data_IF_468926283878
#
_entry.id   IF_468926283878
#
_cell.length_a   1.000
_cell.length_b   1.000
_cell.length_c   1.000
_cell.angle_alpha   90.00
_cell.angle_beta   90.00
_cell.angle_gamma   90.00
#
_symmetry.space_group_name_H-M   'P 1'
#
loop_
_entity.id
_entity.type
_entity.pdbx_description
1 polymer ?
#
# COMPACT_ATOMS: atom_id res chain seq x y z
N UNK A 1 -2.88 -13.72 -2.21
CA UNK A 1 -2.11 -14.51 -3.19
C UNK A 1 -2.74 -15.08 -4.70
N UNK A 2 -3.74 -15.56 -4.32
CA UNK A 2 -4.79 -16.36 -5.37
C UNK A 2 -5.00 -15.09 -6.36
N UNK A 3 -5.74 -13.74 -6.06
CA UNK A 3 -5.88 -13.12 -6.95
C UNK A 3 -4.23 -12.41 -7.46
N UNK A 4 -2.93 -12.55 -7.06
CA UNK A 4 -1.97 -12.19 -7.52
C UNK A 4 -1.62 -13.46 -8.47
N UNK A 5 -2.01 -14.74 -8.84
CA UNK A 5 -1.47 -15.58 -9.86
C UNK A 5 -2.42 -15.12 -10.92
N UNK A 6 -3.78 -15.23 -10.69
CA UNK A 6 -4.77 -14.73 -11.70
C UNK A 6 -4.49 -13.69 -12.84
N UNK A 7 -3.80 -12.66 -12.08
CA UNK A 7 -3.18 -11.70 -12.85
C UNK A 7 -1.88 -11.71 -13.03
N UNK A 8 -1.06 -12.64 -13.11
CA UNK A 8 0.01 -13.05 -13.64
C UNK A 8 1.56 -12.22 -12.55
N UNK A 9 0.99 -11.57 -11.54
CA UNK A 9 1.77 -10.93 -10.73
C UNK A 9 2.47 -11.98 -9.66
N UNK A 10 2.47 -12.95 -9.55
CA UNK A 10 2.55 -14.31 -8.67
C UNK A 10 3.18 -15.21 -9.72
N UNK A 11 4.45 -16.01 -9.11
CA UNK A 11 4.69 -17.01 -10.19
C UNK A 11 4.06 -18.32 -9.52
N UNK A 12 3.67 -19.21 -10.82
CA UNK A 12 2.70 -20.43 -10.79
C UNK A 12 3.96 -21.30 -10.36
N UNK A 13 4.95 -21.69 -11.22
CA UNK A 13 6.14 -22.33 -11.11
C UNK A 13 6.92 -22.09 -9.78
N UNK A 14 6.92 -21.28 -9.09
CA UNK A 14 7.33 -21.27 -7.58
C UNK A 14 6.27 -21.65 -6.68
N UNK A 15 5.34 -21.46 -7.21
CA UNK A 15 3.71 -22.24 -6.15
C UNK A 15 3.63 -23.61 -6.43
N UNK A 16 3.52 -24.21 -7.68
CA UNK A 16 3.44 -25.55 -7.66
C UNK A 16 5.16 -26.15 -7.32
N UNK A 17 6.31 -25.77 -7.78
CA UNK A 17 7.33 -26.26 -7.22
C UNK A 17 7.79 -26.54 -5.08
N UNK A 18 6.96 -25.65 -5.22
CA UNK A 18 7.19 -25.39 -3.43
C UNK A 18 6.07 -25.86 -2.99
N UNK A 19 4.82 -26.61 -3.59
CA UNK A 19 3.25 -27.17 -2.84
C UNK A 19 3.13 -26.44 -1.88
N UNK A 20 3.10 -24.81 -2.89
CA UNK A 20 2.29 -24.04 -2.05
C UNK A 20 0.56 -24.22 -1.79
N UNK A 21 0.14 -24.54 -0.62
CA UNK A 21 -1.52 -24.38 -0.86
C UNK A 21 -1.70 -23.41 0.00
N UNK A 22 -1.03 -22.56 0.81
CA UNK A 22 -1.49 -21.59 1.28
C UNK A 22 -0.01 -20.46 1.44
N UNK A 23 -0.19 -19.41 1.24
CA UNK A 23 0.97 -18.18 1.58
C UNK A 23 1.66 -18.45 3.01
N UNK A 24 2.68 -18.57 2.46
CA UNK A 24 4.35 -18.71 3.69
C UNK A 24 3.40 -17.73 5.28
N UNK A 25 3.00 -18.34 6.05
CA UNK A 25 2.62 -17.12 7.19
C UNK A 25 3.73 -16.81 7.56
N UNK A 26 5.50 -17.39 7.19
CA UNK A 26 6.50 -16.50 8.22
C UNK A 26 7.12 -15.49 8.09
N UNK A 27 6.60 -14.98 6.90
CA UNK A 27 6.31 -13.42 6.05
C UNK A 27 5.45 -12.77 6.89
N UNK A 28 4.21 -13.01 7.67
CA UNK A 28 3.55 -12.05 8.63
C UNK A 28 4.08 -12.02 9.74
N UNK A 29 3.71 -10.58 10.29
CA UNK A 29 4.09 -9.78 11.33
C UNK A 29 2.98 -9.79 12.65
N UNK A 30 2.89 -10.17 13.59
CA UNK A 30 1.93 -9.57 14.86
C UNK A 30 1.13 -8.70 14.18
N UNK A 31 1.11 -7.46 13.80
CA UNK A 31 0.79 -6.49 13.73
C UNK A 31 0.47 -5.89 12.25
N UNK A 32 0.78 -6.88 11.45
CA UNK A 32 0.32 -6.40 9.97
C UNK A 32 -1.06 -6.20 9.80
N UNK A 33 -1.54 -5.45 9.14
CA UNK A 33 -2.80 -4.91 8.89
C UNK A 33 -3.44 -5.30 8.01
N UNK A 34 -4.52 -6.12 8.38
CA UNK A 34 -5.22 -6.63 7.16
C UNK A 34 -6.75 -5.73 7.19
N UNK A 35 -7.05 -5.03 5.42
CA UNK A 35 -8.15 -5.00 5.18
C UNK A 35 -9.23 -5.60 4.27
N UNK A 36 -10.52 -6.21 4.42
CA UNK A 36 -11.51 -7.16 3.23
C UNK A 36 -12.37 -5.85 3.51
N UNK A 37 -12.87 -6.52 2.09
CA UNK A 37 -14.09 -5.73 1.57
C UNK A 37 -14.77 -7.32 1.36
N UNK A 38 -15.98 -7.59 2.20
CA UNK A 38 -16.59 -8.70 1.69
C UNK A 38 -18.19 -8.65 0.97
N UNK A 39 -18.46 -9.31 -0.03
CA UNK A 39 -19.79 -9.57 0.25
C UNK A 39 -20.55 -9.73 0.97
N UNK A 40 -21.76 -9.22 1.58
CA UNK A 40 -22.50 -9.17 2.43
C UNK A 40 -23.27 -10.70 2.62
N UNK A 41 -23.66 -11.38 1.22
CA UNK A 41 -24.55 -12.24 0.95
C UNK A 41 -23.83 -13.57 1.27
N UNK A 42 -22.47 -13.43 0.09
CA UNK A 42 -22.02 -14.69 0.31
C UNK A 42 -20.49 -14.81 0.78
N UNK A 43 -20.43 -13.78 1.48
CA UNK A 43 -19.33 -13.59 2.07
C UNK A 43 -18.14 -14.03 1.43
N UNK A 44 -17.92 -13.18 0.07
CA UNK A 44 -17.12 -13.56 -0.92
C UNK A 44 -15.71 -12.22 -0.20
N UNK A 45 -14.60 -12.37 -0.75
CA UNK A 45 -13.68 -11.21 -0.99
C UNK A 45 -13.85 -10.53 -1.65
N UNK A 46 -14.04 -9.39 -2.01
CA UNK A 46 -13.98 -8.62 -2.95
C UNK A 46 -12.83 -7.56 -3.14
N UNK A 47 -12.38 -7.40 -2.18
CA UNK A 47 -11.16 -6.20 -2.48
C UNK A 47 -10.88 -6.65 -1.12
N UNK A 48 -9.14 -6.39 -1.13
CA UNK A 48 -7.95 -6.50 0.07
C UNK A 48 -7.06 -5.56 0.00
N UNK A 49 -6.43 -4.82 1.13
CA UNK A 49 -5.03 -4.23 1.12
C UNK A 49 -4.33 -4.77 2.84
N UNK A 50 -3.30 -4.82 2.75
CA UNK A 50 -2.38 -4.94 3.76
C UNK A 50 -1.33 -3.52 3.89
N UNK A 51 -1.31 -3.29 5.34
CA UNK A 51 -0.35 -2.12 5.87
C UNK A 51 0.87 -3.16 6.58
N UNK A 52 1.80 -3.66 6.00
CA UNK A 52 2.54 -4.88 6.72
C UNK A 52 3.74 -3.50 7.66
N UNK A 53 3.99 -4.34 9.01
CA UNK A 53 5.48 -3.60 9.91
C UNK A 53 6.48 -3.92 9.08
N UNK A 54 7.20 -3.38 9.31
CA UNK A 54 8.74 -3.63 9.46
C UNK A 54 9.10 -4.40 10.34
N UNK A 55 10.54 -5.63 10.44
CA UNK A 55 10.80 -7.18 10.81
C UNK A 55 11.51 -6.69 12.55
N UNK A 56 11.50 -5.56 12.45
CA UNK A 56 12.71 -4.82 13.67
C UNK A 56 12.16 -5.16 14.83
N UNK A 57 12.76 -6.34 15.88
CA UNK A 57 11.75 -6.62 16.88
C UNK A 57 11.34 -5.47 18.46
N UNK A 58 12.67 -3.95 18.20
CA UNK A 58 12.27 -3.04 18.65
C UNK A 58 11.73 -1.80 17.67
N UNK A 59 12.13 -0.71 18.40
CA UNK A 59 11.81 0.55 17.31
C UNK A 59 13.13 1.13 17.22
N UNK A 60 13.93 1.28 16.16
CA UNK A 60 15.30 1.28 15.51
C UNK A 60 15.25 3.03 14.84
N UNK A 61 15.74 3.51 14.26
CA UNK A 61 15.71 5.00 13.98
C UNK A 61 15.44 4.46 12.04
N UNK A 62 14.32 4.54 11.78
CA UNK A 62 14.53 4.96 9.88
C UNK A 62 16.21 4.67 9.05
N UNK A 63 16.63 5.99 9.94
CA UNK A 63 17.47 6.56 9.29
C UNK A 63 19.29 5.78 9.75
N UNK A 64 19.10 4.66 10.42
CA UNK A 64 20.41 3.79 11.12
C UNK A 64 19.77 2.80 9.82
N UNK A 65 20.09 2.87 8.54
CA UNK A 65 20.34 1.94 7.49
C UNK A 65 20.88 0.34 7.56
N UNK A 66 21.95 0.39 8.11
CA UNK A 66 22.61 -0.80 8.65
C UNK A 66 21.78 -1.55 9.82
N UNK A 67 21.57 -0.62 11.04
CA UNK A 67 20.52 -1.54 12.12
C UNK A 67 19.43 -2.24 11.85
N UNK A 68 18.97 -1.86 11.00
CA UNK A 68 17.39 -2.20 10.72
C UNK A 68 17.29 -3.31 9.55
N UNK A 69 16.31 -3.83 10.19
CA UNK A 69 15.74 -4.22 9.01
C UNK A 69 15.02 -4.00 7.21
N UNK A 70 14.76 -3.67 6.15
CA UNK A 70 14.84 -3.07 5.40
C UNK A 70 13.43 -3.78 5.26
N UNK A 71 12.84 -2.43 4.43
CA UNK A 71 10.98 -2.71 4.12
C UNK A 71 11.30 -3.70 2.78
N UNK A 72 10.69 -4.26 2.60
CA UNK A 72 10.30 -5.29 1.36
C UNK A 72 10.46 -4.15 0.60
N UNK A 73 9.90 -3.06 0.10
CA UNK A 73 10.05 -2.02 -1.03
C UNK A 73 11.86 -2.11 -1.42
N UNK A 74 12.19 -1.54 -0.18
CA UNK A 74 13.93 -1.24 0.04
C UNK A 74 14.39 -2.26 -0.93
N UNK A 75 14.26 -3.82 -0.25
CA UNK A 75 14.85 -4.89 -0.61
C UNK A 75 14.61 -5.78 -1.97
N UNK A 76 12.99 -4.79 -2.50
CA UNK A 76 13.08 -5.26 -4.17
C UNK A 76 13.99 -4.14 -4.87
N UNK A 77 13.73 -2.81 -4.47
CA UNK A 77 14.43 -1.88 -5.37
C UNK A 77 15.90 -1.68 -4.98
N UNK A 78 16.73 -2.62 -4.05
CA UNK A 78 18.18 -2.54 -3.44
C UNK A 78 18.20 -1.14 -3.26
N UNK A 79 17.59 -0.26 -2.34
CA UNK A 79 18.01 0.95 -2.18
C UNK A 79 17.58 1.83 -0.66
N UNK A 80 18.53 2.84 0.03
CA UNK A 80 18.04 3.27 0.99
C UNK A 80 17.15 4.24 0.82
N UNK A 81 15.49 3.95 1.23
CA UNK A 81 14.57 4.80 0.65
C UNK A 81 14.50 5.80 1.91
N UNK A 82 14.97 6.05 2.75
CA UNK A 82 14.97 7.08 3.88
C UNK A 82 16.11 7.76 3.67
N UNK A 83 17.13 7.49 3.05
CA UNK A 83 18.94 8.38 2.24
C UNK A 83 18.13 9.42 1.43
N UNK A 84 17.03 9.07 0.60
CA UNK A 84 16.61 9.45 -0.40
C UNK A 84 15.24 10.64 -0.32
N UNK A 85 14.91 10.11 1.21
CA UNK A 85 13.27 11.56 1.36
C UNK A 85 13.95 11.92 2.30
N UNK A 86 12.97 13.23 2.81
CA UNK A 86 13.16 14.28 4.10
C UNK A 86 12.00 13.39 5.02
N UNK A 87 12.79 12.35 5.68
CA UNK A 87 11.78 11.73 6.93
C UNK A 87 11.87 12.20 8.04
N UNK A 88 11.44 12.26 8.91
CA UNK A 88 11.71 12.86 10.29
C UNK A 88 12.67 12.35 10.83
N UNK A 89 13.33 13.15 11.35
CA UNK A 89 14.83 12.19 12.18
C UNK A 89 14.80 11.15 13.19
N UNK A 90 13.44 11.51 13.98
CA UNK A 90 12.98 10.56 15.25
C UNK A 90 11.92 9.76 14.45
N UNK A 91 11.82 9.57 13.05
CA UNK A 91 11.25 8.38 12.68
C UNK A 91 11.54 7.07 13.22
N UNK A 92 10.94 6.25 13.31
CA UNK A 92 11.13 5.08 14.00
C UNK A 92 10.56 3.58 13.12
N UNK A 93 11.10 2.55 12.85
CA UNK A 93 10.60 1.12 11.95
C UNK A 93 9.20 0.84 12.17
N UNK A 94 8.80 1.52 13.70
CA UNK A 94 7.87 0.62 14.09
C UNK A 94 6.42 1.81 13.96
N UNK A 95 6.82 2.94 13.28
CA UNK A 95 6.28 4.30 12.83
C UNK A 95 5.46 4.30 11.27
N UNK A 96 6.44 3.05 10.66
CA UNK A 96 6.42 3.07 9.05
C UNK A 96 5.79 1.49 8.96
N UNK A 97 4.97 1.80 7.90
CA UNK A 97 4.13 0.68 7.45
C UNK A 97 4.03 0.51 5.79
N UNK A 98 4.75 -0.71 5.06
CA UNK A 98 4.59 -0.75 3.74
C UNK A 98 3.48 -1.08 3.27
N UNK A 99 2.63 -0.58 2.83
CA UNK A 99 0.95 -0.46 2.17
C UNK A 99 1.06 -1.74 0.58
N UNK A 100 0.75 -2.74 0.61
CA UNK A 100 0.79 -3.79 -0.01
C UNK A 100 -0.53 -4.34 -0.33
N UNK A 101 -1.03 -4.80 -1.63
CA UNK A 101 -1.77 -5.81 -2.30
C UNK A 101 -3.17 -4.96 -2.28
N UNK A 102 -3.37 -3.71 -2.58
CA UNK A 102 -4.21 -3.19 -3.22
C UNK A 102 -4.99 -3.80 -4.53
N UNK A 103 -5.65 -4.68 -4.11
CA UNK A 103 -6.65 -5.49 -5.42
C UNK A 103 -7.74 -5.73 -5.05
N UNK A 104 -8.40 -6.19 -6.09
CA UNK A 104 -9.66 -6.19 -6.14
C UNK A 104 -9.80 -8.01 -6.77
N UNK A 105 -11.20 -8.40 -6.23
CA UNK A 105 -11.68 -9.65 -6.69
C UNK A 105 -11.29 -9.89 -8.75
N UNK A 106 -10.62 -11.09 -9.38
CA UNK A 106 -10.49 -10.07 -10.89
C UNK A 106 -11.50 -10.60 -12.00
N UNK A 107 -12.69 -11.25 -11.09
CA UNK A 107 -13.97 -11.66 -11.94
C UNK A 107 -14.69 -10.06 -11.99
N UNK A 108 -14.32 -9.39 -10.91
CA UNK A 108 -15.78 -7.84 -10.67
C UNK A 108 -15.12 -7.03 -11.82
N UNK A 109 -16.00 -7.04 -12.84
CA UNK A 109 -15.63 -6.38 -14.31
C UNK A 109 -16.34 -4.97 -13.94
N UNK A 110 -17.43 -5.00 -12.76
CA UNK A 110 -18.23 -3.30 -12.82
C UNK A 110 -17.54 -2.50 -12.00
N UNK A 111 -17.12 -1.34 -13.09
CA UNK A 111 -16.34 -0.54 -12.96
C UNK A 111 -16.93 0.70 -11.16
N UNK A 112 -18.20 0.57 -11.42
CA UNK A 112 -18.34 1.37 -10.25
C UNK A 112 -18.51 0.77 -9.05
N UNK A 113 -18.61 -0.83 -8.96
CA UNK A 113 -18.22 -1.29 -7.86
C UNK A 113 -16.65 -1.71 -7.45
N UNK A 114 -15.95 -1.45 -8.71
CA UNK A 114 -14.67 -1.66 -8.21
C UNK A 114 -14.40 -0.28 -7.40
N UNK A 115 -15.17 0.53 -7.93
CA UNK A 115 -14.25 2.02 -7.02
C UNK A 115 -15.10 2.29 -5.68
N UNK A 116 -16.38 1.72 -5.88
CA UNK A 116 -17.12 1.40 -4.16
C UNK A 116 -15.78 0.47 -2.95
N UNK A 117 -15.45 -0.44 -3.73
CA UNK A 117 -14.69 -0.87 -2.55
C UNK A 117 -13.04 -0.47 -2.64
N UNK A 118 -12.96 0.29 -3.64
CA UNK A 118 -11.61 0.72 -2.98
C UNK A 118 -12.22 1.81 -2.39
N UNK A 119 -13.03 2.48 -2.30
CA UNK A 119 -13.53 3.67 -1.60
C UNK A 119 -13.44 3.28 0.08
N UNK A 120 -14.14 2.12 0.03
CA UNK A 120 -14.12 1.56 1.56
C UNK A 120 -13.34 0.81 2.09
N UNK A 121 -12.17 0.14 1.25
CA UNK A 121 -11.20 0.01 2.03
C UNK A 121 -9.63 1.07 2.05
N UNK A 122 -10.41 2.46 1.09
CA UNK A 122 -9.57 3.45 1.68
C UNK A 122 -9.72 3.95 3.04
N UNK A 123 -11.28 3.86 3.13
CA UNK A 123 -12.04 4.68 4.56
C UNK A 123 -11.42 3.93 5.76
N UNK A 124 -11.25 2.57 5.37
CA UNK A 124 -11.27 1.42 6.38
C UNK A 124 -9.72 2.10 7.07
N UNK A 125 -8.51 1.84 5.96
CA UNK A 125 -7.45 2.69 6.11
C UNK A 125 -7.23 3.72 7.11
N UNK A 126 -7.90 4.56 6.16
CA UNK A 126 -7.91 6.00 6.73
C UNK A 126 -7.82 6.07 8.09
N UNK A 127 -9.22 5.54 8.70
CA UNK A 127 -9.75 5.15 9.82
C UNK A 127 -9.26 4.50 11.29
N UNK A 128 -8.33 3.39 10.71
CA UNK A 128 -7.20 2.32 11.30
C UNK A 128 -6.27 3.82 11.68
N UNK A 129 -5.94 4.38 10.59
CA UNK A 129 -4.72 5.39 10.79
C UNK A 129 -5.24 6.63 11.56
N UNK A 130 -5.95 7.04 11.96
CA UNK A 130 -6.90 7.94 12.80
C UNK A 130 -6.86 7.39 14.28
N UNK A 131 -6.91 6.00 14.56
CA UNK A 131 -7.23 5.39 15.49
C UNK A 131 -6.31 4.60 16.51
N UNK A 132 -5.06 4.39 15.36
CA UNK A 132 -4.18 3.09 15.87
C UNK A 132 -3.11 4.09 17.07
N UNK A 133 -2.97 3.30 18.13
CA UNK A 133 -1.83 3.02 18.98
C UNK A 133 -0.77 2.48 18.84
N UNK A 134 0.14 2.57 18.66
CA UNK A 134 1.00 3.46 18.50
C UNK A 134 0.80 3.89 17.40
N UNK A 135 1.24 5.98 16.57
CA UNK A 135 0.65 6.15 15.91
C UNK A 135 1.70 5.82 14.62
N UNK A 136 0.86 4.95 13.49
CA UNK A 136 1.69 4.92 12.10
C UNK A 136 1.50 6.21 11.40
N UNK A 137 3.48 6.82 11.52
CA UNK A 137 3.50 8.34 10.86
C UNK A 137 4.15 8.13 9.68
N UNK A 138 4.11 7.09 8.55
CA UNK A 138 4.40 7.03 7.55
C UNK A 138 4.01 5.59 6.96
N UNK A 139 4.01 6.06 5.42
CA UNK A 139 3.60 4.50 4.94
C UNK A 139 4.66 4.72 3.86
N UNK A 140 5.16 3.11 3.32
CA UNK A 140 6.18 3.31 2.13
C UNK A 140 5.48 2.03 1.26
N UNK A 141 6.31 1.97 0.14
CA UNK A 141 5.66 0.63 -0.71
C UNK A 141 6.46 1.26 -2.03
N UNK A 142 5.43 0.68 -3.24
CA UNK A 142 5.74 0.63 -4.25
C UNK A 142 4.89 0.90 -5.17
N UNK A 143 5.18 1.45 -6.48
CA UNK A 143 3.47 1.67 -7.40
C UNK A 143 3.73 2.10 -8.47
N UNK A 144 2.55 1.55 -9.62
CA UNK A 144 3.20 2.36 -11.10
C UNK A 144 2.87 3.59 -11.08
N UNK A 145 3.45 4.49 -11.35
CA UNK A 145 3.24 6.03 -11.17
C UNK A 145 1.91 6.41 -12.25
N UNK A 146 1.18 5.61 -12.95
CA UNK A 146 -0.31 5.86 -13.74
C UNK A 146 -0.88 5.23 -12.90
N UNK A 147 -1.11 4.55 -11.87
CA UNK A 147 -2.13 4.17 -11.26
C UNK A 147 -2.15 3.95 -9.95
N UNK A 148 -1.55 3.67 -9.17
CA UNK A 148 -1.07 3.30 -8.09
C UNK A 148 -1.15 4.53 -7.34
N UNK A 149 -0.47 5.82 -7.37
CA UNK A 149 -0.34 6.55 -7.03
C UNK A 149 -1.87 7.06 -7.01
N UNK A 150 -2.61 7.20 -8.03
CA UNK A 150 -4.56 7.67 -7.53
C UNK A 150 -4.69 7.49 -5.88
N UNK A 151 -4.83 5.81 -6.33
CA UNK A 151 -4.94 5.38 -4.97
C UNK A 151 -4.43 6.44 -3.45
N UNK A 152 -3.25 6.81 -3.23
CA UNK A 152 -2.68 6.95 -2.59
C UNK A 152 -2.63 8.44 -2.04
N UNK A 153 -2.98 8.89 -3.28
CA UNK A 153 -3.77 10.42 -3.53
C UNK A 153 -4.72 10.71 -2.90
N UNK A 154 -5.69 9.40 -3.38
CA UNK A 154 -7.17 9.41 -2.49
C UNK A 154 -7.23 9.12 -0.88
N UNK A 155 -6.53 8.49 -0.63
CA UNK A 155 -5.95 8.88 0.89
C UNK A 155 -5.55 9.99 1.02
N UNK A 156 -5.10 11.12 0.39
CA UNK A 156 -4.73 12.25 1.03
C UNK A 156 -3.16 12.36 1.20
N UNK A 157 -2.36 11.09 0.62
CA UNK A 157 -1.12 11.47 1.11
C UNK A 157 -0.30 12.12 0.29
N UNK A 158 0.78 12.69 0.89
CA UNK A 158 2.05 13.62 0.71
C UNK A 158 2.70 12.31 0.33
N UNK A 159 3.09 12.16 -1.23
CA UNK A 159 4.15 11.26 -1.91
C UNK A 159 5.16 11.08 -1.95
N UNK A 160 6.55 11.05 -1.94
CA UNK A 160 7.30 11.59 -2.75
C UNK A 160 7.84 10.31 -3.26
N UNK A 161 7.90 9.85 -4.67
CA UNK A 161 8.06 8.96 -5.32
C UNK A 161 9.93 9.00 -5.52
N UNK A 162 10.82 8.10 -5.48
CA UNK A 162 11.98 7.78 -6.00
C UNK A 162 12.42 7.14 -7.05
N UNK A 163 12.67 7.68 -8.14
CA UNK A 163 12.91 7.55 -9.31
C UNK A 163 14.17 7.38 -10.07
N UNK A 164 14.38 6.39 -10.88
CA UNK A 164 15.79 5.70 -11.55
C UNK A 164 16.07 4.43 -10.89
N UNK A 165 15.30 3.52 -10.34
CA UNK A 165 15.52 2.60 -9.44
C UNK A 165 15.37 1.16 -10.70
N UNK A 166 15.61 -0.09 -10.29
CA UNK A 166 15.46 -1.08 -11.04
C UNK A 166 15.14 -2.28 -10.28
N UNK A 167 13.81 -1.92 -9.99
CA UNK A 167 13.43 -3.29 -9.40
C UNK A 167 14.17 -4.84 -9.79
N UNK A 168 14.40 -5.56 -8.86
CA UNK A 168 14.71 -7.25 -8.92
C UNK A 168 14.67 -8.16 -7.92
N UNK A 169 13.48 -8.58 -8.38
CA UNK A 169 13.45 -10.01 -7.32
C UNK A 169 14.25 -11.32 -8.11
N UNK A 170 14.95 -12.21 -7.29
CA UNK A 170 15.49 -13.35 -7.86
C UNK A 170 14.20 -14.26 -8.23
N UNK A 171 14.32 -14.94 -9.49
CA UNK A 171 13.36 -15.61 -9.98
C UNK A 171 12.56 -16.73 -9.07
N UNK A 172 12.73 -17.34 -7.89
CA UNK A 172 12.78 -17.88 -6.95
C UNK A 172 11.70 -17.22 -6.50
N UNK A 173 11.54 -16.06 -6.18
CA UNK A 173 10.66 -15.47 -5.54
C UNK A 173 9.04 -15.68 -6.36
N UNK A 174 7.97 -15.65 -5.10
CA UNK A 174 7.22 -15.97 -5.28
C UNK A 174 6.61 -14.49 -6.73
N UNK A 175 6.88 -13.32 -6.22
CA UNK A 175 6.47 -11.78 -6.50
C UNK A 175 7.34 -11.61 -8.00
N UNK A 176 8.16 -12.12 -8.23
CA UNK A 176 8.87 -11.91 -9.63
C UNK A 176 8.47 -11.24 -10.40
N UNK A 177 7.23 -12.61 -11.37
CA UNK A 177 6.92 -11.39 -12.07
C UNK A 177 6.57 -9.89 -11.76
N UNK A 178 6.01 -9.73 -11.22
CA UNK A 178 5.02 -8.59 -10.18
C UNK A 178 6.37 -7.51 -11.18
N UNK A 179 7.77 -7.40 -10.80
CA UNK A 179 8.66 -6.74 -11.17
C UNK A 179 9.19 -6.79 -13.01
N UNK A 180 8.97 -7.99 -13.69
CA UNK A 180 9.20 -8.53 -14.67
C UNK A 180 8.42 -7.72 -15.91
N UNK A 181 6.79 -7.94 -15.80
CA UNK A 181 5.98 -8.07 -16.30
C UNK A 181 5.59 -6.48 -16.50
N UNK A 182 5.03 -5.76 -14.97
CA UNK A 182 4.71 -4.38 -15.06
C UNK A 182 5.68 -3.13 -15.51
N UNK A 183 4.75 -2.33 -15.74
CA UNK A 183 5.32 -0.90 -16.00
C UNK A 183 6.29 0.04 -15.38
N UNK A 184 6.95 0.74 -15.48
CA UNK A 184 8.20 1.49 -14.27
C UNK A 184 7.18 1.62 -12.73
N UNK A 185 7.44 0.62 -12.25
CA UNK A 185 7.28 0.67 -10.81
C UNK A 185 8.10 1.16 -9.81
N UNK A 186 7.75 2.58 -8.89
CA UNK A 186 8.62 3.71 -8.33
C UNK A 186 8.47 3.27 -6.67
N UNK A 187 9.61 2.78 -6.24
CA UNK A 187 9.47 3.11 -4.75
C UNK A 187 9.23 4.64 -3.84
N UNK A 188 7.93 4.67 -2.78
CA UNK A 188 7.69 5.52 -2.51
C UNK A 188 7.67 5.91 -1.14
N UNK A 189 7.60 7.29 -0.33
CA UNK A 189 7.42 7.14 0.89
C UNK A 189 6.52 8.45 0.99
N UNK A 190 5.35 8.06 1.68
CA UNK A 190 4.29 8.56 1.99
C UNK A 190 3.88 9.17 3.48
N UNK A 191 3.86 10.30 3.83
CA UNK A 191 3.64 10.98 5.18
C UNK A 191 2.11 10.79 5.77
N UNK A 192 1.56 10.86 6.84
CA UNK A 192 0.44 10.45 7.23
C UNK A 192 0.24 11.48 7.93
N UNK A 193 -1.28 12.01 7.62
CA UNK A 193 -1.61 13.44 7.91
C UNK A 193 -1.64 13.40 9.35
N UNK A 194 -1.78 14.66 10.05
CA UNK A 194 -2.33 14.77 11.20
C UNK A 194 -3.96 13.98 11.73
N UNK A 195 -3.94 13.56 12.79
CA UNK A 195 -5.59 13.12 12.96
C UNK A 195 -6.67 14.12 13.13
N UNK A 196 -6.98 15.10 12.81
CA UNK A 196 -7.86 15.98 12.28
C UNK A 196 -7.81 15.30 10.77
N UNK A 197 -6.53 15.81 10.53
CA UNK A 197 -6.97 15.81 8.47
C UNK A 197 -6.64 14.25 8.28
N UNK A 198 -6.84 13.14 9.16
CA UNK A 198 -7.30 11.83 8.52
C UNK A 198 -8.98 12.02 9.28
N UNK A 199 -9.05 12.49 10.81
CA UNK A 199 -10.89 12.64 10.89
C UNK A 199 -12.05 13.22 9.87
N UNK A 200 -11.29 14.22 8.61
CA UNK A 200 -11.56 14.89 8.01
C UNK A 200 -11.85 14.41 6.54
N UNK A 201 -11.24 13.48 6.46
CA UNK A 201 -10.72 12.70 5.04
C UNK A 201 -11.96 11.37 5.53
N UNK A 202 -12.10 10.78 6.54
CA UNK A 202 -12.61 9.66 6.56
C UNK A 202 -14.40 10.43 6.27
N UNK A 203 -14.74 11.48 6.97
CA UNK A 203 -16.04 11.62 7.22
C UNK A 203 -16.28 12.03 5.37
N UNK A 204 -15.58 12.74 4.89
CA UNK A 204 -16.04 12.88 3.16
C UNK A 204 -15.97 11.73 2.26
N UNK A 205 -15.06 11.11 2.84
CA UNK A 205 -15.04 9.33 2.31
C UNK A 205 -16.63 8.47 2.50
N UNK A 206 -16.78 9.36 3.77
CA UNK A 206 -18.30 8.49 4.36
C UNK A 206 -19.52 9.32 3.62
N UNK A 207 -19.25 10.72 3.46
CA UNK A 207 -20.04 11.25 2.43
C UNK A 207 -20.22 10.49 0.75
N UNK A 208 -19.10 10.82 0.12
CA UNK A 208 -18.60 10.06 -0.97
C UNK A 208 -19.33 8.84 -1.16
N UNK A 209 -19.34 7.58 -0.51
CA UNK A 209 -19.86 6.19 -0.18
C UNK A 209 -21.18 6.44 0.26
N UNK A 210 -21.82 7.44 0.89
CA UNK A 210 -23.42 7.35 1.51
C UNK A 210 -24.29 8.28 -0.14
N UNK A 211 -23.23 8.58 -1.15
CA UNK A 211 -23.69 9.88 -2.39
C UNK A 211 -25.02 8.38 -3.39
N UNK A 212 -26.02 9.58 -4.06
CA UNK A 212 -26.63 8.54 -4.85
C UNK A 212 -25.50 9.10 -5.89
N UNK A 213 -24.70 9.53 -6.28
CA UNK A 213 -23.69 9.48 -7.36
C UNK A 213 -22.09 9.47 -6.83
N UNK A 214 -21.91 8.52 -6.13
CA UNK A 214 -20.54 8.37 -6.01
C UNK A 214 -19.49 8.89 -6.73
N UNK A 215 -18.95 8.65 -8.26
CA UNK A 215 -18.57 9.08 -8.93
C UNK A 215 -18.45 11.13 -9.37
N UNK A 216 -19.40 11.48 -8.81
CA UNK A 216 -19.51 12.93 -8.73
C UNK A 216 -18.85 13.66 -7.40
N UNK A 217 -19.29 13.14 -6.23
CA UNK A 217 -19.06 13.31 -4.63
C UNK A 217 -17.37 13.47 -5.17
N UNK A 218 -16.42 11.66 -5.74
CA UNK A 218 -15.34 11.57 -5.47
C UNK A 218 -14.82 12.80 -5.87
N UNK A 219 -15.21 13.05 -8.02
CA UNK A 219 -14.71 14.54 -8.15
C UNK A 219 -14.19 15.75 -7.54
N UNK A 220 -15.34 15.98 -6.86
CA UNK A 220 -15.62 17.04 -5.71
C UNK A 220 -14.22 16.75 -4.53
N UNK A 221 -14.46 15.89 -3.91
CA UNK A 221 -13.31 15.23 -2.53
C UNK A 221 -12.30 15.37 -3.07
N UNK A 222 -11.70 15.02 -4.84
CA UNK A 222 -10.43 15.45 -5.20
C UNK A 222 -10.55 16.53 -5.40
N UNK A 223 -10.85 17.71 -5.54
CA UNK A 223 -10.88 18.71 -5.35
C UNK A 223 -9.99 19.67 -4.16
N UNK A 224 -10.94 19.19 -3.25
CA UNK A 224 -10.66 19.69 -1.87
C UNK A 224 -9.16 19.04 -1.21
N UNK A 225 -9.21 17.70 -1.04
CA UNK A 225 -8.34 16.84 -0.43
C UNK A 225 -7.22 16.33 -1.52
N UNK A 226 -6.57 17.34 -2.04
CA UNK A 226 -5.23 16.95 -2.84
C UNK A 226 -4.12 16.17 -1.86
N UNK A 227 -3.62 15.15 -2.59
CA UNK A 227 -2.62 14.78 -1.76
C UNK A 227 -1.82 15.54 -3.35
N UNK A 228 -0.38 15.17 -2.48
CA UNK A 228 0.95 16.16 -3.36
C UNK A 228 1.93 14.52 -3.45
N UNK A 229 2.52 14.83 -5.38
CA UNK A 229 3.35 14.20 -5.65
C UNK A 229 4.56 14.47 -5.89
N UNK A 230 5.93 14.18 -5.29
CA UNK A 230 7.03 14.86 -5.22
C UNK A 230 7.77 13.86 -5.71
N UNK A 231 8.64 13.96 -7.18
CA UNK A 231 9.65 12.93 -7.80
C UNK A 231 11.27 13.18 -6.69
N UNK A 232 11.81 12.44 -6.78
CA UNK A 232 13.75 12.72 -5.84
C UNK A 232 14.45 11.48 -6.91
N UNK A 233 15.09 11.63 -7.25
CA UNK A 233 16.22 10.73 -8.40
C UNK A 233 16.85 10.46 -7.16
N UNK A 234 17.05 8.49 -7.47
CA UNK A 234 18.51 7.81 -6.18
C UNK A 234 19.87 8.59 -6.66
N UNK A 235 20.66 8.98 -5.65
CA UNK A 235 21.85 9.39 -5.40
C UNK A 235 22.81 8.57 -5.53
#
# INVERSE_FOLDING_TARGET
>A
MAQYLEIGWASPEVVTTRALFTEPMRSLRRHDLHFVTLDEKTGEILGYITLAQNADPQPVSVRDHESRHRFPVEGAHEVDLFGAVDAPAELTTHEVYEIKRFVHACWLDDAQRRLQISLELILAVTRTLESCTPRIRALVGDAEASVALRHLLMMGLNVTSVTGTDPRLNRDNILYPTYATRDVVEPFYARVPAPSGLSHRAACLEEVLSSSSPPTALRELLREVRGTVERVAVR
#
